data_IF_554035376784
#
_entry.id   IF_554035376784
#
_cell.length_a   1.000
_cell.length_b   1.000
_cell.length_c   1.000
_cell.angle_alpha   90.00
_cell.angle_beta   90.00
_cell.angle_gamma   90.00
#
_symmetry.space_group_name_H-M   'P 1'
#
loop_
_entity.id
_entity.type
_entity.pdbx_description
1 polymer ?
#
# COMPACT_ATOMS: atom_id res chain seq x y z
N UNK A 1 -61.82 43.72 -35.07
CA UNK A 1 -60.42 44.14 -36.40
C UNK A 1 -59.16 45.04 -35.02
N UNK A 2 -58.57 44.11 -35.20
CA UNK A 2 -57.04 44.65 -34.79
C UNK A 2 -56.57 45.91 -33.89
N UNK A 3 -55.60 45.85 -33.04
CA UNK A 3 -54.08 45.16 -32.61
C UNK A 3 -53.35 45.34 -31.59
N UNK A 4 -52.81 44.68 -30.84
CA UNK A 4 -51.38 44.60 -30.71
C UNK A 4 -51.13 46.16 -29.68
N UNK A 5 -50.45 46.03 -28.69
CA UNK A 5 -48.95 45.68 -28.12
C UNK A 5 -49.26 45.87 -26.86
N UNK A 6 -49.16 44.69 -26.19
CA UNK A 6 -48.60 45.01 -24.54
C UNK A 6 -46.94 45.11 -24.51
N UNK A 7 -46.27 45.83 -23.93
CA UNK A 7 -44.67 45.54 -23.37
C UNK A 7 -44.80 44.88 -22.05
N UNK A 8 -44.62 44.01 -21.67
CA UNK A 8 -44.33 42.98 -21.14
C UNK A 8 -42.51 43.44 -20.76
N UNK A 9 -42.18 43.90 -19.59
CA UNK A 9 -41.13 44.02 -19.27
C UNK A 9 -40.44 42.59 -18.55
N UNK A 10 -39.42 41.63 -19.30
CA UNK A 10 -39.01 41.03 -19.00
C UNK A 10 -37.56 41.48 -18.08
N UNK A 11 -37.76 40.66 -16.96
CA UNK A 11 -36.48 40.82 -15.77
C UNK A 11 -35.78 39.23 -16.27
N UNK A 12 -34.54 40.08 -16.95
CA UNK A 12 -33.88 38.75 -17.06
C UNK A 12 -32.84 38.76 -16.05
N UNK A 13 -33.13 37.72 -15.13
CA UNK A 13 -31.79 37.56 -13.90
C UNK A 13 -30.89 36.94 -14.60
N UNK A 14 -29.45 37.59 -14.54
CA UNK A 14 -28.82 37.07 -14.76
C UNK A 14 -28.02 36.68 -13.73
N UNK A 15 -28.04 34.59 -13.81
CA UNK A 15 -27.00 33.82 -12.82
C UNK A 15 -25.51 34.21 -12.89
N UNK A 16 -24.72 35.27 -12.45
CA UNK A 16 -23.48 35.09 -12.16
C UNK A 16 -22.83 33.90 -11.62
N UNK A 17 -22.58 32.88 -12.17
CA UNK A 17 -21.59 31.94 -11.91
C UNK A 17 -20.26 32.47 -11.40
N UNK A 18 -20.45 33.03 -10.13
CA UNK A 18 -19.17 33.41 -9.67
C UNK A 18 -17.75 32.44 -9.59
N UNK A 19 -17.21 32.30 -10.21
CA UNK A 19 -15.72 30.99 -10.42
C UNK A 19 -15.08 31.33 -8.93
N UNK A 20 -15.02 30.57 -7.92
CA UNK A 20 -14.35 30.66 -6.93
C UNK A 20 -12.59 30.61 -7.52
N UNK A 21 -11.83 31.20 -7.50
CA UNK A 21 -10.53 31.15 -7.54
C UNK A 21 -10.05 30.29 -6.87
N UNK A 22 -9.21 28.91 -7.29
CA UNK A 22 -8.57 27.87 -6.89
C UNK A 22 -7.14 28.90 -6.28
N UNK A 23 -7.39 28.79 -5.21
CA UNK A 23 -6.31 29.17 -4.37
C UNK A 23 -5.28 28.17 -4.24
N UNK A 24 -3.87 28.39 -5.29
CA UNK A 24 -2.64 27.28 -5.79
C UNK A 24 -2.25 26.84 -4.27
N UNK A 25 -2.45 26.04 -3.94
CA UNK A 25 -1.81 25.65 -2.29
C UNK A 25 -0.10 25.23 -2.78
N UNK A 26 0.54 26.20 -1.60
CA UNK A 26 2.13 26.21 -1.66
C UNK A 26 2.81 24.29 -1.42
N UNK A 27 3.48 24.47 -2.45
CA UNK A 27 4.38 22.93 -2.05
C UNK A 27 4.51 22.56 -1.08
N UNK A 28 4.59 21.82 -0.18
CA UNK A 28 5.21 21.42 0.95
C UNK A 28 6.32 21.29 1.05
N UNK A 29 6.84 22.15 2.30
CA UNK A 29 8.22 21.89 2.52
C UNK A 29 8.53 21.02 2.99
N UNK A 30 9.52 20.20 3.00
CA UNK A 30 10.28 19.17 3.56
C UNK A 30 11.56 20.05 4.20
N UNK A 31 11.89 20.19 5.52
CA UNK A 31 13.31 20.18 6.50
C UNK A 31 13.91 19.03 6.23
N UNK A 32 15.17 19.04 5.70
CA UNK A 32 15.96 17.57 5.92
C UNK A 32 17.75 17.77 6.26
N UNK A 33 17.61 17.27 7.55
CA UNK A 33 19.11 17.27 8.33
C UNK A 33 19.37 16.13 7.65
N UNK A 34 21.46 16.26 6.93
CA UNK A 34 22.08 15.41 6.68
C UNK A 34 23.58 15.96 6.76
N UNK A 35 24.46 15.20 5.76
CA UNK A 35 25.67 15.33 5.97
C UNK A 35 25.66 16.08 4.58
N UNK A 36 26.54 17.27 4.39
CA UNK A 36 26.57 17.78 3.26
C UNK A 36 27.34 16.82 2.45
N UNK A 37 28.09 16.14 2.59
CA UNK A 37 28.88 15.01 1.59
C UNK A 37 28.02 14.08 1.22
N UNK A 38 26.89 13.78 1.99
CA UNK A 38 26.12 12.30 1.24
C UNK A 38 25.37 12.72 -0.30
N UNK A 39 25.85 11.95 -1.09
CA UNK A 39 25.54 11.94 -2.25
C UNK A 39 24.11 11.63 -2.65
N UNK A 40 23.94 10.43 -2.29
CA UNK A 40 22.28 9.55 -1.85
C UNK A 40 21.28 10.20 -1.43
N UNK A 41 21.61 11.41 -0.03
CA UNK A 41 20.94 12.04 0.29
C UNK A 41 20.11 13.28 -0.52
N UNK A 42 21.36 13.85 -1.50
CA UNK A 42 21.01 14.96 -2.17
C UNK A 42 20.32 14.70 -3.81
N UNK A 43 20.72 13.35 -4.14
CA UNK A 43 19.88 12.48 -4.95
C UNK A 43 18.49 12.25 -4.81
N UNK A 44 18.29 12.40 -2.91
CA UNK A 44 16.44 11.63 -2.84
C UNK A 44 16.12 13.30 -2.75
N UNK A 45 16.81 14.21 -2.29
CA UNK A 45 16.18 15.93 -2.39
C UNK A 45 16.15 16.08 -4.01
N UNK A 46 16.69 16.06 -4.88
CA UNK A 46 16.15 16.17 -6.42
C UNK A 46 15.38 15.47 -6.26
N UNK A 47 15.07 14.12 -5.78
CA UNK A 47 13.54 12.87 -6.12
C UNK A 47 12.21 13.71 -5.62
N UNK A 48 12.82 14.51 -4.99
CA UNK A 48 11.75 15.16 -4.20
C UNK A 48 11.11 16.30 -4.59
N UNK A 49 12.15 16.86 -4.99
CA UNK A 49 11.90 18.41 -6.10
C UNK A 49 10.64 18.28 -6.98
N UNK A 50 11.75 16.96 -7.57
CA UNK A 50 11.03 16.95 -9.18
C UNK A 50 9.13 16.02 -8.53
N UNK A 51 9.05 15.84 -7.98
CA UNK A 51 7.84 15.23 -7.23
C UNK A 51 7.02 16.54 -6.63
N UNK A 52 7.63 17.98 -6.47
CA UNK A 52 6.54 18.60 -6.44
C UNK A 52 6.87 19.17 -4.91
N UNK A 53 7.43 18.87 -4.33
CA UNK A 53 8.22 19.33 -2.90
C UNK A 53 9.37 20.45 -3.02
N UNK A 54 9.36 21.35 -1.57
CA UNK A 54 10.04 22.41 -1.48
C UNK A 54 11.14 21.76 -0.80
N UNK A 55 12.42 21.50 -0.58
CA UNK A 55 13.07 21.45 0.05
C UNK A 55 14.31 22.52 0.99
N UNK A 56 14.39 22.14 1.98
CA UNK A 56 15.53 23.06 3.19
C UNK A 56 16.09 22.14 3.72
N UNK A 57 17.61 22.31 2.90
CA UNK A 57 18.45 21.30 3.47
C UNK A 57 19.97 21.83 4.50
N UNK A 58 19.63 21.22 5.96
CA UNK A 58 20.71 21.49 6.66
C UNK A 58 21.24 20.77 6.69
N UNK A 59 22.57 21.01 6.38
CA UNK A 59 23.95 20.25 6.08
C UNK A 59 24.58 19.53 7.37
N UNK A 60 23.80 19.49 8.46
CA UNK A 60 24.41 19.28 9.88
C UNK A 60 23.04 18.85 10.75
N UNK A 61 23.79 18.19 11.78
CA UNK A 61 22.56 17.97 12.98
C UNK A 61 21.72 16.68 12.73
N UNK A 62 22.04 15.80 12.00
CA UNK A 62 21.35 14.38 11.57
C UNK A 62 20.70 13.80 12.93
N UNK A 63 21.54 12.79 13.55
CA UNK A 63 21.66 12.26 14.63
C UNK A 63 21.17 13.19 15.91
N UNK A 64 21.19 14.27 16.05
CA UNK A 64 20.60 15.31 17.07
C UNK A 64 19.69 15.01 16.88
N UNK A 65 18.96 15.25 15.17
CA UNK A 65 17.36 16.34 15.33
C UNK A 65 16.68 14.28 14.68
N UNK A 66 17.26 13.25 14.96
CA UNK A 66 16.59 12.25 15.08
C UNK A 66 15.96 12.31 16.39
N UNK A 67 16.89 12.63 17.11
CA UNK A 67 16.32 12.08 18.89
C UNK A 67 15.70 13.50 19.36
N UNK A 68 15.65 14.37 18.65
CA UNK A 68 14.60 15.07 19.02
C UNK A 68 13.45 15.49 18.35
N UNK A 69 13.57 14.88 17.47
CA UNK A 69 11.82 14.74 16.59
C UNK A 69 11.42 13.20 17.26
N UNK A 70 12.44 12.33 17.74
CA UNK A 70 12.02 11.13 18.55
C UNK A 70 11.95 9.64 17.87
N UNK A 71 12.37 9.49 16.55
CA UNK A 71 12.28 9.09 15.86
C UNK A 71 13.62 7.62 16.32
N UNK A 72 13.34 6.77 16.57
CA UNK A 72 14.05 5.31 17.13
C UNK A 72 15.48 5.13 16.28
N UNK A 73 16.29 4.99 16.92
CA UNK A 73 17.79 5.08 16.72
C UNK A 73 18.08 3.58 15.88
N UNK A 74 16.65 2.92 16.09
CA UNK A 74 17.18 1.47 15.47
C UNK A 74 16.48 1.38 13.66
N UNK A 75 15.91 2.42 13.70
CA UNK A 75 14.96 3.17 12.63
C UNK A 75 16.07 4.10 11.74
N UNK A 76 16.69 4.16 12.27
CA UNK A 76 17.82 5.58 11.32
C UNK A 76 18.28 5.20 10.00
N UNK A 77 18.72 6.92 9.12
CA UNK A 77 19.34 6.19 8.02
C UNK A 77 20.23 7.27 8.11
N UNK A 78 20.67 7.95 6.93
CA UNK A 78 21.56 8.81 6.21
C UNK A 78 21.09 10.44 6.67
N UNK A 79 19.97 10.78 6.54
CA UNK A 79 19.28 11.62 7.03
C UNK A 79 18.02 11.44 7.33
N UNK A 80 17.46 12.76 8.16
CA UNK A 80 16.15 12.76 8.85
C UNK A 80 15.19 14.08 8.38
N UNK A 81 14.24 14.06 7.85
CA UNK A 81 13.36 15.17 7.60
C UNK A 81 12.23 15.20 8.07
N UNK A 82 11.49 16.48 7.99
CA UNK A 82 10.02 16.70 8.45
C UNK A 82 9.34 17.52 7.70
N UNK A 83 8.62 16.58 7.56
CA UNK A 83 7.10 17.46 6.81
C UNK A 83 5.30 17.60 6.90
N UNK A 84 4.66 18.42 6.93
CA UNK A 84 3.35 18.55 7.46
C UNK A 84 2.94 17.91 8.91
N UNK A 85 4.19 18.28 10.02
CA UNK A 85 4.08 17.61 10.90
C UNK A 85 4.96 16.22 11.34
N UNK A 86 4.57 15.41 10.22
CA UNK A 86 5.69 13.73 10.33
C UNK A 86 6.98 13.61 10.27
N UNK A 87 7.25 13.13 11.01
CA UNK A 87 9.33 12.33 10.66
C UNK A 87 9.73 12.09 9.47
N UNK A 88 10.12 12.16 8.66
CA UNK A 88 10.67 11.05 7.39
C UNK A 88 11.79 10.80 7.71
N UNK A 89 12.24 9.29 7.74
CA UNK A 89 13.71 9.25 7.81
C UNK A 89 14.25 8.26 6.99
N UNK A 90 14.97 8.63 6.41
CA UNK A 90 16.06 7.63 5.26
C UNK A 90 15.12 8.13 3.92
N UNK A 91 15.82 6.94 2.44
CA UNK A 91 14.76 6.96 1.38
C UNK A 91 13.76 7.33 0.96
N UNK A 92 12.72 7.52 1.22
CA UNK A 92 11.05 7.14 2.11
C UNK A 92 10.90 7.72 0.47
N UNK A 93 10.11 7.10 -0.49
CA UNK A 93 9.57 7.37 -1.92
C UNK A 93 8.52 8.55 -1.79
N UNK A 94 8.88 10.08 -2.65
CA UNK A 94 7.89 10.92 -2.71
C UNK A 94 6.40 10.73 -2.75
N UNK A 95 5.90 9.81 -3.47
CA UNK A 95 4.76 8.74 -3.51
C UNK A 95 4.04 8.43 -2.46
N UNK A 96 5.19 7.71 -1.50
CA UNK A 96 4.69 7.56 -0.03
C UNK A 96 4.03 8.56 1.23
N UNK A 97 5.31 9.79 1.11
CA UNK A 97 5.13 11.25 1.63
C UNK A 97 4.12 11.70 1.04
N UNK A 98 3.50 11.41 -0.38
CA UNK A 98 2.27 12.39 -0.81
C UNK A 98 1.39 11.82 0.22
N UNK A 99 0.96 10.61 0.01
CA UNK A 99 0.29 9.70 0.36
C UNK A 99 -0.12 9.56 1.97
N UNK A 100 1.05 9.90 2.81
CA UNK A 100 1.00 10.43 4.25
C UNK A 100 0.25 11.26 4.25
N UNK A 101 0.79 12.83 3.88
CA UNK A 101 0.31 13.67 3.87
C UNK A 101 -1.34 14.07 3.33
N UNK A 102 -1.90 12.78 2.66
CA UNK A 102 -3.26 12.83 2.29
C UNK A 102 -4.06 12.44 3.32
N UNK A 103 -3.57 11.26 3.58
CA UNK A 103 -4.49 10.10 4.46
C UNK A 103 -4.33 10.65 5.49
N UNK A 104 -3.30 11.97 6.10
CA UNK A 104 -3.07 12.30 7.37
C UNK A 104 -3.00 11.23 8.78
N UNK A 105 -2.81 9.99 8.59
CA UNK A 105 -2.55 9.12 10.16
C UNK A 105 -2.20 9.40 11.33
N UNK A 106 -2.26 8.94 12.20
CA UNK A 106 -1.89 9.35 13.64
C UNK A 106 -0.83 8.44 13.88
N UNK A 107 0.94 9.18 13.43
CA UNK A 107 1.73 8.59 13.82
C UNK A 107 2.68 9.70 14.29
N UNK A 108 3.93 9.07 14.06
CA UNK A 108 5.21 9.94 14.27
C UNK A 108 5.66 10.24 12.59
N UNK A 109 5.87 9.04 11.58
CA UNK A 109 5.79 9.33 10.72
C UNK A 109 6.53 8.16 9.67
N UNK A 110 7.21 8.27 8.71
CA UNK A 110 7.41 7.01 7.62
C UNK A 110 9.10 6.95 8.02
N UNK A 111 9.59 5.75 8.05
CA UNK A 111 10.90 5.33 7.84
C UNK A 111 11.15 4.46 6.46
N UNK A 112 12.58 4.16 5.78
CA UNK A 112 13.22 3.46 5.14
C UNK A 112 14.66 3.75 5.92
N UNK A 113 14.75 2.55 6.61
CA UNK A 113 16.02 2.23 7.60
C UNK A 113 17.36 1.95 7.00
N UNK A 114 18.40 2.42 7.27
CA UNK A 114 19.78 1.88 6.13
C UNK A 114 19.96 3.01 5.50
N UNK A 115 20.24 2.14 4.05
CA UNK A 115 20.09 2.65 2.90
C UNK A 115 19.98 1.94 1.79
N UNK A 116 18.86 1.24 1.53
CA UNK A 116 18.67 0.14 0.47
C UNK A 116 18.72 0.19 -0.66
N UNK A 117 19.93 -0.71 -1.72
CA UNK A 117 20.12 0.07 -3.07
C UNK A 117 18.43 -0.11 -3.78
N UNK A 118 18.61 0.68 -4.64
CA UNK A 118 17.11 0.63 -5.50
C UNK A 118 16.05 1.92 -5.03
N UNK A 119 15.94 2.08 -3.42
CA UNK A 119 15.74 3.10 -3.08
C UNK A 119 15.28 4.83 -3.59
N UNK A 120 14.59 5.96 -3.43
CA UNK A 120 15.01 6.89 -4.92
C UNK A 120 16.50 7.66 -3.80
N UNK A 121 17.69 8.04 -4.49
CA UNK A 121 18.42 8.16 -4.49
C UNK A 121 19.28 7.36 -3.65
N UNK A 122 19.13 5.90 -4.23
CA UNK A 122 20.37 4.87 -3.93
C UNK A 122 19.97 3.66 -5.40
N UNK A 123 19.15 4.41 -6.50
CA UNK A 123 19.21 3.91 -7.75
C UNK A 123 19.60 4.39 -8.78
N UNK A 124 20.46 5.10 -8.65
CA UNK A 124 21.46 5.45 -9.71
C UNK A 124 22.15 4.61 -10.43
N UNK A 125 22.99 4.76 -11.54
CA UNK A 125 23.49 3.86 -12.63
C UNK A 125 25.00 3.79 -11.75
N UNK A 126 25.31 4.34 -10.71
CA UNK A 126 26.74 3.64 -9.99
C UNK A 126 26.30 2.64 -9.31
N UNK A 127 25.01 1.80 -9.13
CA UNK A 127 24.66 0.44 -8.33
C UNK A 127 24.37 -0.24 -9.62
N UNK A 128 24.51 -0.08 -10.58
CA UNK A 128 24.71 -1.11 -11.63
C UNK A 128 23.11 -1.40 -12.18
N UNK A 129 22.16 -1.22 -11.72
CA UNK A 129 20.99 -1.70 -11.71
C UNK A 129 20.64 -2.69 -11.12
N UNK A 130 21.32 -2.49 -9.52
CA UNK A 130 20.79 -3.68 -8.39
C UNK A 130 20.02 -2.66 -7.25
N UNK A 131 18.84 -3.85 -7.02
CA UNK A 131 17.63 -3.46 -6.65
C UNK A 131 17.33 -4.41 -4.93
N UNK A 132 17.98 -3.68 -4.28
CA UNK A 132 17.64 -4.27 -2.59
C UNK A 132 16.12 -4.20 -2.56
N UNK A 133 15.53 -5.48 -1.83
CA UNK A 133 13.61 -5.59 -1.30
C UNK A 133 14.06 -4.64 -0.14
N UNK A 134 12.98 -3.89 0.29
CA UNK A 134 13.23 -2.91 1.11
C UNK A 134 11.70 -2.57 1.46
N UNK A 135 11.10 -2.23 2.92
CA UNK A 135 9.77 -1.85 3.45
C UNK A 135 9.82 -0.52 3.74
N UNK A 136 9.04 0.82 3.20
CA UNK A 136 8.62 1.83 4.50
C UNK A 136 8.27 1.33 5.21
N UNK A 137 7.99 1.61 6.43
CA UNK A 137 7.45 1.29 7.25
C UNK A 137 6.79 2.96 8.18
N UNK A 138 5.84 2.26 8.63
CA UNK A 138 4.68 3.46 9.04
C UNK A 138 5.15 3.31 10.67
N UNK A 139 5.72 4.51 11.14
CA UNK A 139 6.63 4.59 12.63
C UNK A 139 5.74 5.30 14.00
N UNK A 140 4.92 4.85 14.41
CA UNK A 140 3.90 5.17 15.65
C UNK A 140 4.57 6.37 16.43
N UNK A 141 4.00 6.69 17.51
CA UNK A 141 4.41 7.56 18.16
C UNK A 141 5.25 7.23 19.85
N UNK A 142 4.95 5.76 20.21
CA UNK A 142 5.31 4.62 21.20
C UNK A 142 6.68 3.97 19.79
N UNK A 143 7.01 4.29 19.13
CA UNK A 143 8.20 3.80 18.46
C UNK A 143 7.88 2.17 17.64
N UNK A 144 6.62 1.82 18.22
CA UNK A 144 6.09 0.70 17.06
C UNK A 144 6.02 0.81 15.64
N UNK A 145 6.07 -0.12 15.06
CA UNK A 145 6.06 0.00 12.97
C UNK A 145 5.00 -0.48 12.85
N UNK A 146 4.43 -0.32 11.64
CA UNK A 146 3.81 -1.46 10.41
C UNK A 146 4.20 -1.22 8.91
N UNK A 147 4.32 -2.14 8.29
CA UNK A 147 4.29 -1.93 6.93
C UNK A 147 3.37 -0.41 6.45
N UNK A 148 3.77 0.07 5.60
CA UNK A 148 3.32 1.38 4.52
C UNK A 148 3.21 0.73 3.70
N UNK A 149 4.27 0.39 2.92
CA UNK A 149 4.40 -0.24 1.38
C UNK A 149 5.95 -0.98 1.33
N UNK A 150 5.46 -2.15 0.41
CA UNK A 150 6.96 -2.67 -0.10
C UNK A 150 7.49 -2.38 -0.90
N UNK A 151 8.41 -2.60 -1.55
CA UNK A 151 9.15 -2.30 -2.74
C UNK A 151 10.17 -3.32 -3.31
N UNK A 152 10.32 -4.08 -4.69
CA UNK A 152 11.11 -4.41 -4.55
C UNK A 152 11.64 -5.92 -4.33
N UNK A 153 10.25 -6.42 -2.93
CA UNK A 153 10.17 -8.00 -2.66
C UNK A 153 9.58 -8.32 -3.88
N UNK A 154 10.74 -9.48 -4.74
CA UNK A 154 10.46 -10.45 -5.67
C UNK A 154 9.09 -11.16 -3.58
N UNK A 155 7.89 -11.79 -4.71
CA UNK A 155 7.36 -12.62 -3.31
C UNK A 155 8.37 -13.57 -2.95
N UNK A 156 9.22 -13.06 -2.22
CA UNK A 156 9.12 -14.55 -0.95
C UNK A 156 7.88 -15.51 -1.01
N UNK A 157 7.89 -16.57 -0.71
CA UNK A 157 6.75 -16.89 -0.59
C UNK A 157 6.19 -16.34 1.05
N UNK A 158 4.87 -15.99 0.74
CA UNK A 158 4.27 -16.09 1.96
C UNK A 158 4.50 -16.02 3.02
N UNK A 159 5.20 -15.75 4.19
CA UNK A 159 5.63 -16.24 5.42
C UNK A 159 5.24 -17.24 5.50
N UNK A 160 5.73 -18.26 6.27
CA UNK A 160 5.07 -19.79 6.48
C UNK A 160 3.60 -19.38 6.84
N UNK A 161 2.19 -20.25 6.34
CA UNK A 161 1.03 -20.11 6.18
C UNK A 161 0.80 -20.34 7.96
N UNK A 162 0.07 -19.55 8.75
CA UNK A 162 0.06 -20.15 9.90
C UNK A 162 -1.34 -20.83 9.76
N UNK A 163 -1.06 -21.86 10.61
CA UNK A 163 -1.33 -23.29 10.35
C UNK A 163 -3.00 -23.25 11.17
N UNK A 164 -3.46 -22.11 10.79
CA UNK A 164 -4.72 -21.33 10.94
C UNK A 164 -5.32 -20.82 10.29
N UNK A 165 -5.57 -20.41 9.38
CA UNK A 165 -6.20 -19.44 8.16
C UNK A 165 -6.49 -20.43 7.16
N UNK A 166 -7.72 -21.27 7.30
CA UNK A 166 -8.99 -21.92 6.57
C UNK A 166 -9.68 -21.01 6.04
N UNK A 167 -9.95 -21.56 4.37
CA UNK A 167 -11.18 -20.61 3.69
C UNK A 167 -12.22 -21.33 4.53
N UNK A 168 -13.60 -20.91 4.61
CA UNK A 168 -14.55 -20.98 4.65
C UNK A 168 -14.92 -21.23 3.40
N UNK A 169 -16.26 -22.29 3.11
CA UNK A 169 -17.12 -22.51 2.12
C UNK A 169 -18.32 -23.33 2.01
N UNK A 170 -18.78 -23.35 1.11
CA UNK A 170 -19.92 -23.96 1.02
C UNK A 170 -19.81 -25.32 -0.26
N UNK A 171 -19.75 -26.81 -0.30
CA UNK A 171 -19.70 -27.49 -1.10
C UNK A 171 -21.23 -27.08 -2.15
N UNK A 172 -20.96 -26.89 -3.25
CA UNK A 172 -21.94 -26.96 -4.67
C UNK A 172 -22.05 -28.17 -5.38
N UNK A 173 -20.80 -28.75 -5.25
CA UNK A 173 -20.95 -30.22 -6.21
C UNK A 173 -19.35 -31.13 -6.29
N UNK A 174 -19.87 -32.27 -6.16
CA UNK A 174 -18.51 -33.45 -5.87
C UNK A 174 -18.23 -33.85 -7.62
N UNK A 175 -17.84 -33.78 -8.10
CA UNK A 175 -17.06 -34.99 -8.94
C UNK A 175 -16.37 -36.10 -8.50
N UNK A 176 -16.37 -36.76 -8.03
CA UNK A 176 -15.55 -37.61 -7.46
C UNK A 176 -14.55 -38.30 -8.15
N UNK A 177 -15.60 -38.62 -9.37
CA UNK A 177 -14.68 -39.44 -10.62
C UNK A 177 -13.90 -38.97 -11.53
N UNK A 178 -14.28 -37.43 -11.25
CA UNK A 178 -13.28 -36.22 -12.48
C UNK A 178 -12.10 -36.15 -10.93
N UNK A 179 -11.95 -35.95 -10.31
CA UNK A 179 -11.49 -35.85 -8.57
C UNK A 179 -11.29 -34.19 -8.43
N UNK A 180 -13.19 -33.69 -8.44
CA UNK A 180 -13.56 -31.83 -8.58
C UNK A 180 -14.22 -31.57 -7.25
N UNK A 181 -14.34 -30.34 -7.20
CA UNK A 181 -15.33 -30.13 -6.03
C UNK A 181 -15.61 -28.59 -6.61
N UNK A 182 -16.87 -28.38 -6.41
CA UNK A 182 -17.31 -26.85 -6.88
C UNK A 182 -17.77 -26.66 -5.62
N UNK A 183 -16.76 -25.02 -4.84
CA UNK A 183 -17.31 -24.68 -3.73
C UNK A 183 -17.48 -23.67 -4.18
N UNK A 184 -18.72 -22.96 -3.09
CA UNK A 184 -18.95 -21.31 -3.01
C UNK A 184 -18.05 -21.42 -1.68
N UNK A 185 -16.64 -20.21 -1.93
CA UNK A 185 -15.81 -20.17 -0.97
C UNK A 185 -15.59 -18.55 -0.26
N UNK A 186 -16.09 -18.15 1.01
CA UNK A 186 -15.52 -16.75 1.38
C UNK A 186 -14.11 -16.38 0.50
N UNK A 187 -13.65 -14.98 1.11
CA UNK A 187 -12.34 -14.92 0.99
C UNK A 187 -11.24 -15.90 0.89
N UNK A 188 -10.14 -16.08 -0.03
CA UNK A 188 -9.54 -17.06 0.06
C UNK A 188 -7.74 -16.40 0.19
N UNK A 189 -7.42 -15.44 1.04
CA UNK A 189 -6.75 -14.64 1.16
C UNK A 189 -5.00 -15.07 0.59
N UNK A 190 -4.56 -16.81 0.70
CA UNK A 190 -3.46 -17.17 0.10
C UNK A 190 -3.66 -17.30 -1.34
N UNK A 191 -4.61 -17.18 -1.78
CA UNK A 191 -5.04 -17.29 -3.50
C UNK A 191 -5.04 -16.03 -4.06
N UNK A 192 -5.14 -14.85 -3.12
CA UNK A 192 -6.03 -13.87 -3.94
C UNK A 192 -7.22 -13.81 -4.13
N UNK A 193 -7.99 -14.21 -3.89
CA UNK A 193 -9.60 -15.01 -4.50
C UNK A 193 -10.69 -14.29 -3.38
N UNK A 194 -11.51 -13.55 -4.02
CA UNK A 194 -12.55 -12.75 -3.16
C UNK A 194 -13.41 -13.74 -3.25
N UNK A 195 -14.78 -13.66 -2.76
CA UNK A 195 -15.95 -14.52 -2.64
C UNK A 195 -16.26 -15.14 -3.68
N UNK A 196 -16.51 -16.09 -4.12
CA UNK A 196 -17.28 -16.50 -5.72
C UNK A 196 -17.54 -18.12 -5.61
N UNK A 197 -17.56 -18.80 -6.55
CA UNK A 197 -18.09 -20.24 -6.49
C UNK A 197 -17.55 -20.68 -8.10
N UNK A 198 -16.43 -21.84 -7.62
CA UNK A 198 -15.90 -22.33 -8.94
C UNK A 198 -15.23 -24.07 -8.41
N UNK A 199 -14.60 -24.16 -9.22
CA UNK A 199 -14.38 -25.92 -9.80
C UNK A 199 -12.76 -25.84 -8.93
N UNK A 200 -12.25 -26.54 -7.62
CA UNK A 200 -11.16 -26.83 -7.19
C UNK A 200 -11.16 -28.51 -7.75
N UNK A 201 -9.87 -28.85 -7.94
CA UNK A 201 -9.20 -29.82 -7.73
C UNK A 201 -9.11 -30.60 -6.71
N UNK A 202 -8.88 -31.85 -6.34
CA UNK A 202 -8.11 -32.52 -5.42
C UNK A 202 -7.23 -33.70 -5.75
N UNK A 203 -5.94 -33.19 -5.10
CA UNK A 203 -5.00 -34.43 -5.03
C UNK A 203 -4.94 -35.54 -4.52
N UNK A 204 -5.93 -35.96 -3.34
CA UNK A 204 -6.49 -37.32 -2.96
C UNK A 204 -8.14 -37.33 -2.72
N UNK A 205 -8.10 -38.33 -3.43
CA UNK A 205 -9.97 -38.67 -3.81
C UNK A 205 -10.18 -38.82 -2.20
N UNK A 206 -9.41 -39.08 -1.11
CA UNK A 206 -10.24 -38.91 0.31
C UNK A 206 -10.57 -38.25 0.80
N UNK A 207 -10.15 -36.55 0.38
CA UNK A 207 -10.77 -35.40 0.61
C UNK A 207 -12.23 -35.27 0.61
N UNK A 208 -12.51 -35.84 -0.67
CA UNK A 208 -14.15 -36.14 -1.18
C UNK A 208 -15.15 -37.00 -0.23
N UNK A 209 -14.65 -38.24 0.21
CA UNK A 209 -14.95 -38.83 0.89
C UNK A 209 -16.59 -38.30 2.74
N UNK A 210 -17.17 -38.86 2.22
CA UNK A 210 -18.21 -38.13 3.53
C UNK A 210 -18.62 -36.84 3.54
N UNK A 211 -18.34 -35.89 2.52
CA UNK A 211 -19.04 -34.68 1.82
C UNK A 211 -20.10 -34.67 0.72
N UNK A 212 -20.90 -34.37 1.30
CA UNK A 212 -22.08 -33.66 0.14
C UNK A 212 -22.35 -32.02 -0.25
N UNK A 213 -23.01 -32.29 -1.35
CA UNK A 213 -23.64 -30.66 -1.83
C UNK A 213 -24.62 -30.55 -0.36
N UNK A 214 -24.08 -29.04 -0.41
CA UNK A 214 -24.72 -28.56 1.00
C UNK A 214 -23.98 -28.09 2.36
N UNK A 215 -23.13 -28.86 2.37
CA UNK A 215 -22.21 -29.25 3.78
C UNK A 215 -21.37 -27.37 3.24
N UNK A 216 -21.08 -27.30 4.59
CA UNK A 216 -20.08 -26.11 5.02
C UNK A 216 -19.10 -26.62 5.42
N UNK A 217 -17.85 -26.61 5.10
CA UNK A 217 -16.35 -26.94 4.99
C UNK A 217 -15.66 -25.69 5.13
N UNK A 218 -14.66 -25.84 5.55
CA UNK A 218 -13.39 -25.28 5.98
C UNK A 218 -12.38 -25.99 5.16
N UNK A 219 -11.21 -25.50 4.08
CA UNK A 219 -10.66 -25.66 3.59
C UNK A 219 -9.57 -24.94 2.75
N UNK A 220 -8.08 -25.83 2.54
CA UNK A 220 -7.14 -24.82 2.29
C UNK A 220 -6.81 -25.45 0.75
N UNK A 221 -6.91 -24.25 -0.20
CA UNK A 221 -6.05 -24.58 -1.35
C UNK A 221 -5.15 -23.99 -2.01
N UNK A 222 -4.12 -24.27 -2.99
CA UNK A 222 -3.47 -24.12 -3.55
C UNK A 222 -3.33 -23.81 -4.80
N UNK A 223 -2.27 -23.07 -5.63
CA UNK A 223 -2.66 -22.89 -7.17
C UNK A 223 -0.90 -23.81 -7.77
N UNK A 224 -1.37 -24.63 -8.53
CA UNK A 224 0.23 -25.27 -8.91
C UNK A 224 -0.59 -25.35 -10.56
N UNK A 225 0.46 -25.09 -11.42
CA UNK A 225 0.44 -24.99 -12.63
C UNK A 225 -0.85 -24.65 -13.76
N UNK A 226 -1.25 -23.47 -13.09
CA UNK A 226 -2.88 -22.81 -13.26
C UNK A 226 -3.61 -23.28 -12.27
N UNK A 227 -4.03 -24.60 -12.12
CA UNK A 227 -5.06 -24.97 -11.50
C UNK A 227 -5.11 -25.22 -10.17
N UNK A 228 -6.24 -24.57 -9.20
CA UNK A 228 -6.08 -24.49 -7.74
C UNK A 228 -6.99 -26.37 -7.44
N UNK A 229 -5.92 -26.54 -6.11
CA UNK A 229 -5.79 -27.52 -5.57
C UNK A 229 -6.42 -27.67 -4.29
N UNK A 230 -7.87 -28.45 -3.92
CA UNK A 230 -8.08 -28.50 -2.12
C UNK A 230 -7.05 -29.01 -1.44
N UNK A 231 -6.05 -28.81 -0.63
CA UNK A 231 -4.91 -29.85 -0.15
C UNK A 231 -5.24 -30.43 0.85
N UNK A 232 -6.73 -29.76 2.08
CA UNK A 232 -7.33 -30.40 3.01
C UNK A 232 -8.68 -29.50 2.91
N UNK A 233 -9.37 -29.88 3.73
CA UNK A 233 -11.05 -29.90 3.52
C UNK A 233 -11.62 -30.70 5.09
N UNK A 234 -12.18 -29.74 5.63
CA UNK A 234 -13.16 -30.63 6.83
C UNK A 234 -14.39 -30.13 7.23
N UNK A 235 -15.34 -30.30 7.53
CA UNK A 235 -16.73 -29.71 7.98
C UNK A 235 -16.27 -28.68 8.95
N UNK A 236 -16.95 -27.55 8.75
CA UNK A 236 -17.19 -26.15 9.61
C UNK A 236 -17.96 -26.60 10.79
N UNK A 237 -17.14 -26.22 11.89
CA UNK A 237 -18.18 -26.16 13.29
C UNK A 237 -19.58 -25.64 13.40
#
# INVERSE_FOLDING_TARGET
>A
MMNRRAWLWGAAGAATLAATPAWAQAAPLVEVWKDPNCGCCNDWIRHLESHGFRVQAFDTGNTGMRQRLGMPLALGSCHTARVGGYVIEGHVPATDIQRLLRERPVALGLSVPRMPVGSPGMDGPEYGGRRDPYDVLLVQRDGSTRVWASYHRTQAPAAAPSADRWAEGEVRRIDAAARKITLRHGDIPDLDMPPMTMVFQVRDAALLQGLQPGARVRFRAEKAGGTYFVTEIKPAP
#
